data_IF_480133066751
#
_entry.id   IF_480133066751
#
_cell.length_a   1.000
_cell.length_b   1.000
_cell.length_c   1.000
_cell.angle_alpha   90.00
_cell.angle_beta   90.00
_cell.angle_gamma   90.00
#
_symmetry.space_group_name_H-M   'P 1'
#
loop_
_entity.id
_entity.type
_entity.pdbx_description
1 polymer ?
#
# COMPACT_ATOMS: atom_id res chain seq x y z
N UNK A 1 -8.62 -15.52 -0.93
CA UNK A 1 -8.74 -14.53 0.33
C UNK A 1 -9.44 -13.23 0.13
N UNK A 2 -10.14 -12.91 1.11
CA UNK A 2 -11.38 -11.19 1.17
C UNK A 2 -11.29 -10.84 2.67
N UNK A 3 -11.21 -9.29 2.34
CA UNK A 3 -11.82 -8.61 4.02
C UNK A 3 -12.88 -7.45 3.13
N UNK A 4 -13.39 -7.39 3.96
CA UNK A 4 -14.16 -5.80 3.53
C UNK A 4 -14.33 -5.05 4.98
N UNK A 5 -13.89 -3.73 3.96
CA UNK A 5 -13.52 -2.42 4.92
C UNK A 5 -14.81 -1.93 4.41
N UNK A 6 -15.31 -1.07 5.20
CA UNK A 6 -16.85 -0.73 4.71
C UNK A 6 -17.67 -1.32 4.02
N UNK A 7 -17.74 -0.41 2.69
CA UNK A 7 -18.20 -0.98 1.29
C UNK A 7 -17.25 -1.42 0.44
N UNK A 8 -15.61 -1.42 0.70
CA UNK A 8 -14.51 -1.95 0.00
C UNK A 8 -14.41 -3.26 0.31
N UNK A 9 -14.59 -4.11 -0.74
CA UNK A 9 -13.86 -5.77 -0.88
C UNK A 9 -12.78 -5.88 -1.21
N UNK A 10 -11.22 -6.29 -0.42
CA UNK A 10 -10.00 -6.33 -1.15
C UNK A 10 -9.58 -7.91 -0.70
N UNK A 11 -9.33 -8.38 -2.05
CA UNK A 11 -9.61 -9.38 -2.87
C UNK A 11 -7.68 -9.89 -2.88
N UNK A 12 -7.24 -11.20 -2.14
CA UNK A 12 -6.26 -11.34 -2.38
C UNK A 12 -6.36 -13.12 -3.30
N UNK A 13 -5.77 -13.33 -4.46
CA UNK A 13 -5.41 -14.52 -5.10
C UNK A 13 -4.28 -15.08 -4.30
N UNK A 14 -4.45 -16.81 -3.74
CA UNK A 14 -3.29 -16.98 -2.94
C UNK A 14 -3.18 -18.65 -3.81
N UNK A 15 -1.86 -19.10 -4.02
CA UNK A 15 -2.14 -20.87 -4.05
C UNK A 15 -2.92 -22.12 -3.16
N UNK A 16 -3.79 -22.80 -3.69
CA UNK A 16 -4.32 -23.93 -3.09
C UNK A 16 -3.37 -24.67 -2.76
N UNK A 17 -2.35 -24.33 -2.01
CA UNK A 17 -1.44 -25.26 -1.25
C UNK A 17 -1.72 -25.28 0.32
N UNK A 18 -1.18 -26.73 0.89
CA UNK A 18 -1.44 -26.66 2.29
C UNK A 18 -0.31 -25.49 3.22
N UNK A 19 0.70 -25.00 2.39
CA UNK A 19 1.26 -23.95 2.56
C UNK A 19 1.47 -22.77 2.93
N UNK A 20 0.21 -22.52 2.07
CA UNK A 20 -0.47 -21.00 2.41
C UNK A 20 -1.15 -20.41 3.34
N UNK A 21 -0.49 -19.43 4.53
CA UNK A 21 -0.43 -18.90 5.57
C UNK A 21 -2.08 -18.43 5.29
N UNK A 22 -3.01 -18.41 5.55
CA UNK A 22 -4.14 -17.54 4.98
C UNK A 22 -4.15 -16.68 6.02
N UNK A 23 -3.77 -16.43 7.40
CA UNK A 23 -3.59 -15.49 8.18
C UNK A 23 -3.11 -14.36 7.64
N UNK A 24 -1.35 -14.55 7.20
CA UNK A 24 -0.26 -13.67 7.18
C UNK A 24 -1.27 -13.08 5.88
N UNK A 25 -1.73 -13.57 4.75
CA UNK A 25 -2.41 -13.00 3.93
C UNK A 25 -3.55 -11.97 4.44
N UNK A 26 -4.75 -12.08 5.10
CA UNK A 26 -5.21 -11.37 6.17
C UNK A 26 -4.71 -10.11 6.76
N UNK A 27 -3.77 -10.48 7.18
CA UNK A 27 -3.39 -9.41 8.33
C UNK A 27 -2.23 -8.43 6.96
N UNK A 28 -1.86 -9.53 5.90
CA UNK A 28 -1.34 -8.10 4.83
C UNK A 28 -2.55 -7.07 4.45
N UNK A 29 -3.44 -8.30 3.92
CA UNK A 29 -4.33 -7.12 3.30
C UNK A 29 -4.83 -5.70 4.32
N UNK A 30 -4.94 -6.22 6.06
CA UNK A 30 -4.87 -5.27 6.76
C UNK A 30 -4.09 -4.04 6.89
N UNK A 31 -2.90 -4.80 6.94
CA UNK A 31 -1.67 -3.30 6.90
C UNK A 31 -1.32 -2.50 5.69
N UNK A 32 -2.26 -2.88 4.33
CA UNK A 32 -2.25 -2.12 3.10
C UNK A 32 -3.68 -1.25 3.34
N UNK A 33 -5.01 -1.47 3.48
CA UNK A 33 -5.70 -0.97 4.29
C UNK A 33 -5.50 0.03 5.05
N UNK A 34 -4.21 -0.20 6.36
CA UNK A 34 -4.30 1.04 7.36
C UNK A 34 -2.71 1.90 7.12
N UNK A 35 -2.23 1.37 5.98
CA UNK A 35 -1.03 2.19 5.46
C UNK A 35 -1.57 3.17 4.29
N UNK A 36 -3.42 2.94 3.70
CA UNK A 36 -4.33 4.20 2.92
C UNK A 36 -4.57 4.60 3.86
N UNK A 37 -4.65 4.60 5.12
CA UNK A 37 -6.07 5.14 5.95
C UNK A 37 -5.01 6.14 6.46
N UNK A 38 -3.79 5.85 7.07
CA UNK A 38 -2.75 6.75 7.30
C UNK A 38 -2.30 8.28 6.11
N UNK A 39 -2.34 7.63 5.46
CA UNK A 39 -1.52 8.64 4.03
C UNK A 39 -2.79 9.33 3.69
N UNK A 40 -3.90 8.77 3.57
CA UNK A 40 -5.48 9.75 3.20
C UNK A 40 -5.65 10.80 4.10
N UNK A 41 -5.70 9.87 5.85
CA UNK A 41 -5.94 11.04 6.96
C UNK A 41 -7.59 10.59 6.80
N UNK A 42 -7.92 9.48 7.12
CA UNK A 42 -9.32 8.86 7.01
C UNK A 42 -9.92 8.93 5.70
N UNK A 43 -9.11 7.76 5.31
CA UNK A 43 -9.23 7.02 3.39
C UNK A 43 -11.01 6.63 3.47
N UNK A 44 -11.67 7.03 2.44
CA UNK A 44 -12.80 7.09 1.61
C UNK A 44 -12.52 5.91 0.24
N UNK A 45 -13.57 5.18 -0.13
CA UNK A 45 -13.41 4.84 -1.77
C UNK A 45 -13.20 6.13 -2.76
N UNK A 46 -13.84 7.45 -2.71
CA UNK A 46 -13.56 8.06 -3.63
C UNK A 46 -11.90 8.53 -3.61
N UNK A 47 -11.53 8.45 -2.63
CA UNK A 47 -9.92 8.64 -2.26
C UNK A 47 -9.09 7.92 -3.17
N UNK A 48 -9.36 6.16 -3.14
CA UNK A 48 -8.87 5.49 -3.70
C UNK A 48 -9.17 5.28 -5.39
N UNK A 49 -10.28 5.74 -5.74
CA UNK A 49 -10.97 6.32 -7.22
C UNK A 49 -10.07 7.59 -7.82
N UNK A 50 -9.92 8.53 -7.08
CA UNK A 50 -9.42 9.73 -7.70
C UNK A 50 -7.70 9.34 -7.94
N UNK A 51 -7.17 9.10 -6.60
CA UNK A 51 -5.43 8.68 -6.72
C UNK A 51 -4.92 7.33 -6.71
N UNK A 52 -5.60 6.67 -7.94
CA UNK A 52 -5.34 5.45 -8.11
C UNK A 52 -3.99 5.19 -8.31
N UNK A 53 -3.27 6.14 -8.88
CA UNK A 53 -1.71 5.96 -8.96
C UNK A 53 -0.91 5.70 -7.64
N UNK A 54 -1.28 6.91 -6.48
CA UNK A 54 -0.36 6.88 -4.67
C UNK A 54 -0.84 5.52 -4.22
N UNK A 55 -2.00 4.95 -4.42
CA UNK A 55 -2.39 3.67 -3.79
C UNK A 55 -2.00 2.82 -4.61
N UNK A 56 -1.65 2.11 -5.86
CA UNK A 56 -0.59 1.39 -6.26
C UNK A 56 0.85 1.61 -5.91
N UNK A 57 1.47 2.66 -5.61
CA UNK A 57 2.65 2.90 -4.82
C UNK A 57 2.73 2.40 -3.39
N UNK A 58 1.63 2.86 -3.04
CA UNK A 58 1.73 2.46 -1.09
C UNK A 58 1.53 0.49 -1.48
N UNK A 59 0.94 0.45 -2.68
CA UNK A 59 0.81 -1.41 -3.02
C UNK A 59 1.84 -1.93 -3.43
N UNK A 60 2.66 -1.42 -3.92
CA UNK A 60 4.38 -1.53 -4.06
C UNK A 60 4.98 -1.54 -3.19
N UNK A 61 5.49 -0.62 -2.07
CA UNK A 61 5.97 -0.84 -1.12
C UNK A 61 5.82 -1.26 0.03
N UNK A 62 4.19 -1.86 0.07
CA UNK A 62 3.66 -3.38 1.13
C UNK A 62 4.27 -4.48 0.34
N UNK A 63 4.03 -4.61 -0.79
CA UNK A 63 4.08 -6.58 -1.79
C UNK A 63 4.68 -5.80 -2.43
N UNK A 64 5.82 -7.06 -2.86
CA UNK A 64 6.68 -7.43 -3.83
C UNK A 64 6.35 -7.74 -5.31
N UNK A 65 6.46 -7.52 -6.32
CA UNK A 65 6.15 -8.19 -7.51
C UNK A 65 5.73 -9.35 -7.18
N UNK A 66 5.97 -9.85 -7.15
CA UNK A 66 6.49 -11.83 -6.86
C UNK A 66 4.66 -11.77 -5.85
N UNK A 67 3.90 -10.86 -5.15
CA UNK A 67 3.05 -10.98 -4.50
C UNK A 67 2.90 -11.26 -2.93
N UNK A 68 4.65 -11.27 -2.22
CA UNK A 68 5.11 -11.66 -1.10
C UNK A 68 4.89 -10.23 -0.26
N UNK A 69 5.22 -10.33 0.72
CA UNK A 69 5.05 -8.81 1.65
C UNK A 69 6.46 -8.92 2.03
N UNK A 70 6.24 -7.12 1.40
CA UNK A 70 7.67 -6.55 1.00
C UNK A 70 8.43 -5.87 2.63
N UNK A 71 7.22 -5.15 2.60
CA UNK A 71 7.19 -4.13 3.63
C UNK A 71 6.26 -4.07 4.74
N UNK A 72 6.93 -4.32 6.17
CA UNK A 72 5.81 -4.67 6.94
C UNK A 72 5.73 -2.98 8.16
N UNK A 73 6.66 -2.10 7.70
CA UNK A 73 7.08 -1.39 8.50
C UNK A 73 6.11 -0.15 8.06
N UNK A 74 4.70 0.27 8.36
CA UNK A 74 3.96 1.19 7.80
C UNK A 74 4.65 2.37 7.75
N UNK A 75 5.51 2.81 8.37
CA UNK A 75 6.63 4.07 8.96
C UNK A 75 7.23 4.35 7.53
N UNK A 76 7.81 3.36 7.09
CA UNK A 76 8.87 3.08 5.79
C UNK A 76 8.03 3.48 4.73
N UNK A 77 7.03 2.92 4.35
CA UNK A 77 5.81 2.53 3.63
C UNK A 77 5.79 4.37 3.32
N UNK A 78 5.13 4.75 4.33
CA UNK A 78 5.01 6.57 4.59
C UNK A 78 5.52 7.31 3.79
N UNK A 79 7.27 6.88 4.15
CA UNK A 79 8.46 7.49 3.94
C UNK A 79 8.49 7.63 1.83
N UNK A 80 8.79 6.56 2.07
CA UNK A 80 9.11 6.05 0.47
C UNK A 80 8.05 6.68 -0.51
N UNK A 81 6.80 6.62 0.01
CA UNK A 81 5.61 7.22 -0.81
C UNK A 81 5.83 8.68 -1.01
N UNK A 82 6.13 9.80 0.34
CA UNK A 82 6.49 10.71 0.38
C UNK A 82 7.54 11.31 -0.60
N UNK A 83 8.62 10.44 -0.52
CA UNK A 83 9.61 10.78 -1.35
C UNK A 83 9.48 10.67 -2.67
N UNK A 84 8.81 10.06 -3.06
CA UNK A 84 8.08 9.67 -4.57
C UNK A 84 7.32 10.80 -5.02
N UNK A 85 6.74 11.03 -3.79
CA UNK A 85 5.78 12.82 -4.17
C UNK A 85 6.18 13.51 -4.77
N UNK A 86 7.80 13.95 -3.54
CA UNK A 86 9.09 15.09 -3.49
C UNK A 86 9.54 15.07 -4.98
N UNK A 87 9.60 13.65 -5.27
CA UNK A 87 10.73 13.49 -6.63
C UNK A 87 9.69 14.23 -8.17
N UNK A 88 8.64 13.92 -7.72
CA UNK A 88 7.54 13.86 -8.51
C UNK A 88 7.37 15.40 -8.98
N UNK A 89 6.88 16.18 -7.61
CA UNK A 89 7.01 17.63 -7.62
C UNK A 89 8.01 18.54 -8.00
N UNK A 90 9.21 17.64 -8.11
CA UNK A 90 10.57 18.58 -8.97
C UNK A 90 11.22 19.32 -7.22
N UNK A 91 10.34 19.33 -6.24
CA UNK A 91 11.19 19.88 -5.04
C UNK A 91 12.48 18.71 -5.12
N UNK A 92 12.43 17.52 -4.59
CA UNK A 92 13.24 16.76 -4.43
C UNK A 92 15.05 17.09 -5.14
N UNK A 93 14.66 17.68 -6.75
CA UNK A 93 16.04 18.12 -7.51
C UNK A 93 16.77 19.26 -6.62
N UNK A 94 15.71 20.35 -6.26
CA UNK A 94 16.34 21.41 -5.79
C UNK A 94 17.58 20.85 -4.23
N UNK A 95 17.20 19.97 -3.58
CA UNK A 95 18.14 19.79 -2.26
C UNK A 95 19.28 18.74 -2.51
N UNK A 96 19.11 18.27 -3.75
CA UNK A 96 19.93 17.63 -4.18
C UNK A 96 21.31 17.55 -5.36
N UNK A 97 20.68 19.21 -5.49
CA UNK A 97 21.81 19.78 -6.82
C UNK A 97 22.09 21.04 -5.87
N UNK A 98 22.20 21.22 -4.80
CA UNK A 98 22.57 22.71 -4.32
C UNK A 98 23.72 22.10 -2.99
#
# INVERSE_FOLDING_TARGET
MYKRYASLYFVAGIEDSDSSNELLILEAIHRFVESLDKYFGNVCELDIIYNFEKCYYIMLETFSSDGNLLESNKRKILQDVQLMDQLESGEGLNGLLG
#
